data_IF_564378061712
#
_entry.id   IF_564378061712
#
_cell.length_a   1.000
_cell.length_b   1.000
_cell.length_c   1.000
_cell.angle_alpha   90.00
_cell.angle_beta   90.00
_cell.angle_gamma   90.00
#
_symmetry.space_group_name_H-M   'P 1'
#
loop_
_entity.id
_entity.type
_entity.pdbx_description
1 polymer ?
#
# COMPACT_ATOMS: atom_id res chain seq x y z
N UNK A 1 -11.52 -3.91 -13.10
CA UNK A 1 -10.34 -4.41 -13.74
C UNK A 1 -9.63 -3.70 -14.57
N UNK A 2 -8.68 -3.01 -14.36
CA UNK A 2 -8.04 -2.28 -16.03
C UNK A 2 -7.36 -3.43 -16.76
N UNK A 3 -7.81 -3.11 -18.17
CA UNK A 3 -6.99 -3.97 -19.07
C UNK A 3 -5.57 -3.69 -18.98
N UNK A 4 -4.75 -4.85 -19.45
CA UNK A 4 -3.20 -3.87 -19.36
C UNK A 4 -2.85 -4.06 -18.40
N UNK A 5 -3.13 -4.77 -16.79
CA UNK A 5 -2.07 -4.36 -15.68
C UNK A 5 -1.76 -6.09 -15.77
N UNK A 6 -0.49 -6.12 -15.64
CA UNK A 6 -0.21 -7.95 -14.99
C UNK A 6 0.79 -7.41 -13.76
N UNK A 7 -0.09 -8.74 -12.77
CA UNK A 7 0.96 -8.86 -11.08
C UNK A 7 2.13 -9.70 -11.48
N UNK A 8 3.19 -9.09 -11.35
CA UNK A 8 5.01 -9.59 -11.56
C UNK A 8 5.24 -10.51 -10.04
N UNK A 9 4.76 -9.41 -9.14
CA UNK A 9 5.62 -9.84 -7.88
C UNK A 9 4.63 -9.68 -6.58
N UNK A 10 4.32 -10.81 -5.92
CA UNK A 10 3.70 -10.73 -4.33
C UNK A 10 4.23 -11.00 -3.23
N UNK A 11 4.56 -9.96 -2.38
CA UNK A 11 5.16 -10.36 -0.80
C UNK A 11 3.95 -10.53 -0.13
N UNK A 12 3.70 -11.43 0.89
CA UNK A 12 2.65 -11.44 1.61
C UNK A 12 3.48 -11.57 3.72
N UNK A 13 2.16 -10.96 4.16
CA UNK A 13 2.69 -10.71 5.44
C UNK A 13 1.09 -11.36 6.02
N UNK A 14 1.56 -11.98 7.09
CA UNK A 14 0.55 -12.80 8.18
C UNK A 14 0.18 -12.18 9.12
N UNK A 15 0.49 -11.31 10.00
CA UNK A 15 0.20 -10.79 11.35
C UNK A 15 -0.50 -9.36 11.24
N UNK A 16 -1.03 -9.12 10.13
CA UNK A 16 -1.53 -8.08 10.65
C UNK A 16 -3.19 -7.58 10.77
N UNK A 17 -3.12 -5.90 11.26
CA UNK A 17 -4.19 -6.15 11.79
C UNK A 17 -4.55 -4.77 11.15
N UNK A 18 -6.15 -4.27 10.91
CA UNK A 18 -6.56 -2.88 10.53
C UNK A 18 -7.41 -2.51 11.41
N UNK A 19 -7.20 -1.02 11.73
CA UNK A 19 -7.99 -0.49 13.38
C UNK A 19 -8.71 0.64 12.93
N UNK A 20 -9.82 1.61 13.06
CA UNK A 20 -10.09 2.40 12.57
C UNK A 20 -9.16 4.03 12.78
N UNK A 21 -8.88 4.78 12.40
CA UNK A 21 -8.30 5.84 13.17
C UNK A 21 -9.54 6.90 12.74
N UNK A 22 -9.67 7.67 13.55
CA UNK A 22 -9.96 9.39 14.20
C UNK A 22 -8.92 10.24 13.13
N UNK A 23 -9.42 11.06 12.19
CA UNK A 23 -8.79 12.54 12.37
C UNK A 23 -8.35 13.22 12.78
N UNK A 24 -7.22 13.09 13.41
CA UNK A 24 -6.58 14.48 14.62
C UNK A 24 -7.09 15.84 14.60
N UNK A 25 -7.89 16.10 13.25
CA UNK A 25 -8.16 17.41 12.88
C UNK A 25 -9.63 17.27 13.21
N UNK A 26 -10.32 16.13 13.70
CA UNK A 26 -11.99 15.97 14.02
C UNK A 26 -11.98 15.44 15.52
N UNK A 27 -11.11 14.55 16.28
CA UNK A 27 -10.94 14.21 17.08
C UNK A 27 -10.84 15.37 18.38
N UNK A 28 -12.04 15.46 19.21
CA UNK A 28 -12.15 16.26 20.26
C UNK A 28 -11.64 15.78 21.78
N UNK A 29 -11.12 14.30 21.61
CA UNK A 29 -10.79 13.39 22.99
C UNK A 29 -10.38 12.33 22.32
N UNK A 30 -10.04 11.67 23.52
CA UNK A 30 -9.51 10.01 23.17
C UNK A 30 -10.93 9.32 22.71
N UNK A 31 -10.47 8.66 21.81
CA UNK A 31 -11.56 7.56 20.91
C UNK A 31 -10.96 6.32 20.95
N UNK A 32 -12.18 4.87 20.92
CA UNK A 32 -11.57 3.57 21.20
C UNK A 32 -11.14 3.40 19.77
N UNK A 33 -10.07 2.82 19.86
CA UNK A 33 -9.90 2.02 18.65
C UNK A 33 -10.38 0.54 18.75
N UNK A 34 -10.89 0.39 17.56
CA UNK A 34 -11.48 -1.07 17.08
C UNK A 34 -10.76 -1.49 15.92
N UNK A 35 -10.64 -2.45 16.15
CA UNK A 35 -10.08 -3.73 15.06
C UNK A 35 -11.16 -4.02 14.08
N UNK A 36 -10.99 -3.83 13.09
CA UNK A 36 -11.70 -3.94 11.70
C UNK A 36 -11.38 -4.94 10.98
N UNK A 37 -9.93 -5.55 10.84
CA UNK A 37 -9.62 -6.23 10.25
C UNK A 37 -8.54 -7.18 10.87
N UNK A 38 -8.37 -8.35 11.20
CA UNK A 38 -6.82 -9.51 10.84
C UNK A 38 -6.73 -10.04 9.76
N UNK A 39 -5.85 -10.19 9.50
CA UNK A 39 -5.25 -11.44 8.36
C UNK A 39 -4.44 -11.22 7.17
N UNK A 40 -4.43 -11.43 6.37
CA UNK A 40 -3.24 -11.45 5.35
C UNK A 40 -2.93 -10.48 4.83
N UNK A 41 -1.45 -9.46 4.56
CA UNK A 41 -1.57 -9.03 3.69
C UNK A 41 -0.81 -8.89 2.42
N UNK A 42 -1.01 -8.66 0.92
CA UNK A 42 -0.46 -8.88 -0.15
C UNK A 42 -0.12 -7.71 -0.79
N UNK A 43 1.17 -7.67 -0.76
CA UNK A 43 1.65 -5.99 -1.56
C UNK A 43 2.28 -6.40 -2.96
N UNK A 44 1.40 -6.25 -3.66
CA UNK A 44 1.28 -6.56 -5.24
C UNK A 44 1.83 -5.50 -6.05
N UNK A 45 3.56 -6.55 -6.78
CA UNK A 45 3.78 -5.15 -7.83
C UNK A 45 3.60 -5.32 -9.44
N UNK A 46 2.79 -4.46 -10.18
CA UNK A 46 2.09 -4.39 -10.86
C UNK A 46 2.81 -3.96 -11.96
N UNK A 47 3.18 -4.40 -13.30
CA UNK A 47 3.62 -3.78 -14.43
C UNK A 47 2.00 -3.41 -15.11
N UNK A 48 2.08 -1.99 -16.06
CA UNK A 48 1.61 -1.91 -17.12
C UNK A 48 2.25 -2.65 -18.16
N UNK A 49 1.32 -3.23 -19.39
CA UNK A 49 1.71 -3.09 -20.78
C UNK A 49 2.08 -2.13 -21.51
N UNK A 50 1.98 -0.85 -21.04
CA UNK A 50 2.24 0.43 -21.99
C UNK A 50 3.40 1.42 -21.11
N UNK A 51 3.75 0.81 -19.92
CA UNK A 51 4.80 1.15 -19.14
C UNK A 51 5.66 0.15 -18.17
N UNK A 52 7.11 0.75 -18.43
CA UNK A 52 7.98 -0.09 -17.58
C UNK A 52 8.23 0.08 -16.38
N UNK A 53 7.40 1.23 -16.29
CA UNK A 53 7.32 1.68 -14.13
C UNK A 53 6.97 0.60 -13.24
N UNK A 54 7.22 0.07 -12.47
CA UNK A 54 6.06 -0.82 -11.35
C UNK A 54 5.38 0.13 -10.89
N UNK A 55 4.08 -0.39 -11.25
CA UNK A 55 3.09 -0.03 -9.67
C UNK A 55 3.20 -1.04 -8.47
N UNK A 56 2.58 -0.31 -7.29
CA UNK A 56 2.37 -0.98 -6.20
C UNK A 56 0.82 -0.91 -6.08
N UNK A 57 0.26 -1.84 -5.30
CA UNK A 57 -0.87 -1.87 -4.68
C UNK A 57 -0.42 -2.41 -3.15
N UNK A 58 -1.23 -2.50 -2.52
CA UNK A 58 -1.88 -3.17 -0.54
C UNK A 58 -3.22 -3.72 -0.80
N UNK A 59 -2.86 -5.55 -1.09
CA UNK A 59 -4.29 -5.89 -0.83
C UNK A 59 -4.09 -6.59 0.73
N UNK A 60 -5.82 -6.35 1.27
CA UNK A 60 -6.14 -7.21 2.78
C UNK A 60 -7.07 -8.47 2.16
N UNK A 61 -6.50 -9.43 2.96
CA UNK A 61 -7.20 -10.46 2.73
C UNK A 61 -7.70 -11.56 3.70
N UNK A 62 -8.34 -12.15 4.30
CA UNK A 62 -9.08 -12.48 5.45
C UNK A 62 -7.93 -14.15 5.66
N UNK A 63 -7.71 -14.61 6.83
CA UNK A 63 -7.34 -15.40 7.23
C UNK A 63 -8.22 -16.18 7.13
N UNK A 64 -8.24 -17.50 6.56
CA UNK A 64 -9.62 -18.09 6.79
C UNK A 64 -8.74 -19.07 8.06
N UNK A 65 -9.62 -18.86 9.11
CA UNK A 65 -9.63 -20.18 10.45
C UNK A 65 -9.98 -21.22 10.35
N UNK A 66 -9.17 -22.20 9.93
CA UNK A 66 -9.42 -23.77 10.32
C UNK A 66 -10.46 -24.58 9.51
N UNK A 67 -11.11 -24.23 8.82
CA UNK A 67 -12.58 -24.46 8.45
C UNK A 67 -12.08 -25.41 6.86
N UNK A 68 -12.53 -26.34 6.61
CA UNK A 68 -12.30 -27.36 5.17
C UNK A 68 -12.26 -26.65 4.10
N UNK A 69 -11.25 -26.42 3.75
CA UNK A 69 -10.29 -25.75 2.21
C UNK A 69 -11.93 -26.00 1.64
N UNK A 70 -12.71 -25.18 1.26
CA UNK A 70 -13.27 -25.28 -0.27
C UNK A 70 -11.48 -24.72 -1.57
N UNK A 71 -11.24 -25.47 -1.83
CA UNK A 71 -9.71 -24.96 -2.77
C UNK A 71 -9.87 -23.54 -3.43
N UNK A 72 -9.40 -22.61 -3.52
CA UNK A 72 -9.23 -21.64 -3.80
C UNK A 72 -10.32 -20.12 -4.32
N UNK A 73 -11.01 -19.92 -3.06
CA UNK A 73 -11.77 -18.72 -2.25
C UNK A 73 -11.09 -18.00 -1.12
N UNK A 74 -9.97 -17.30 -1.43
CA UNK A 74 -9.46 -16.27 -0.53
C UNK A 74 -10.67 -15.03 -0.50
N UNK A 75 -10.57 -14.93 0.89
CA UNK A 75 -11.85 -13.73 1.16
C UNK A 75 -11.10 -12.13 1.02
N UNK A 76 -11.39 -11.35 -0.11
CA UNK A 76 -10.88 -10.27 -0.23
C UNK A 76 -11.62 -9.26 1.27
N UNK A 77 -10.73 -8.84 1.56
CA UNK A 77 -11.20 -7.81 2.67
C UNK A 77 -11.43 -6.07 1.83
N UNK A 78 -10.24 -5.25 1.42
CA UNK A 78 -10.67 -4.24 0.83
C UNK A 78 -8.81 -4.17 0.28
N UNK A 79 -8.42 -2.96 -0.16
CA UNK A 79 -7.11 -2.37 -0.70
C UNK A 79 -6.51 -1.28 -0.69
N UNK A 80 -5.42 -1.13 -1.26
CA UNK A 80 -5.37 0.63 -1.19
C UNK A 80 -5.55 0.64 -2.91
N UNK A 81 -5.58 2.50 -3.64
CA UNK A 81 -5.29 2.66 -4.66
C UNK A 81 -4.14 2.13 -5.10
N UNK A 82 -3.54 2.36 -6.41
CA UNK A 82 -2.56 1.84 -6.98
C UNK A 82 -1.98 2.80 -6.90
N UNK A 83 -0.44 3.06 -6.54
CA UNK A 83 0.63 3.61 -6.40
C UNK A 83 1.10 3.71 -7.19
N UNK A 84 1.44 4.90 -8.05
CA UNK A 84 2.37 4.77 -8.82
C UNK A 84 3.52 5.88 -9.14
N UNK A 85 3.84 6.30 -8.05
CA UNK A 85 5.00 7.10 -7.98
C UNK A 85 5.14 7.55 -6.15
N UNK A 86 5.92 8.79 -5.66
CA UNK A 86 6.80 8.69 -4.78
C UNK A 86 5.38 9.73 -4.06
N UNK A 87 4.96 10.48 -4.61
CA UNK A 87 3.50 11.06 -4.38
C UNK A 87 2.44 10.38 -3.99
N UNK A 88 1.87 9.14 -4.65
CA UNK A 88 1.01 8.24 -4.26
C UNK A 88 1.35 7.00 -3.33
N UNK A 89 2.59 6.77 -3.18
CA UNK A 89 2.68 6.27 -1.83
C UNK A 89 3.00 6.94 -0.59
N UNK A 90 3.69 8.32 -0.58
CA UNK A 90 3.67 8.90 0.51
C UNK A 90 1.92 9.62 0.66
N UNK A 91 0.98 9.21 -0.16
CA UNK A 91 -0.14 9.70 0.09
C UNK A 91 -0.86 8.36 0.83
N UNK A 92 -0.51 7.70 0.28
CA UNK A 92 -1.37 6.41 0.81
C UNK A 92 -0.96 5.62 1.66
N UNK A 93 0.37 5.77 1.97
CA UNK A 93 1.25 4.91 3.36
C UNK A 93 1.93 5.85 4.11
N UNK A 94 2.23 6.32 5.54
CA UNK A 94 2.32 7.27 6.43
C UNK A 94 2.75 6.25 7.60
N UNK A 95 4.16 6.52 7.51
CA UNK A 95 4.83 5.74 8.84
C UNK A 95 4.44 6.98 9.54
N UNK A 96 4.02 6.10 10.81
CA UNK A 96 3.82 6.70 12.32
C UNK A 96 4.93 5.81 13.48
N UNK A 97 5.07 6.42 14.56
CA UNK A 97 6.49 5.96 15.33
C UNK A 97 6.02 4.38 15.61
N UNK A 98 4.94 3.85 15.83
CA UNK A 98 4.57 2.50 16.38
C UNK A 98 3.52 1.79 15.75
N UNK A 99 2.81 2.29 14.40
CA UNK A 99 2.17 1.68 13.35
C UNK A 99 2.06 2.47 11.91
N UNK A 100 1.39 2.01 10.68
CA UNK A 100 1.40 2.92 9.61
C UNK A 100 -0.06 3.46 9.33
N UNK A 101 -0.59 4.56 8.70
CA UNK A 101 -1.99 4.96 8.44
C UNK A 101 -1.62 4.52 6.85
N UNK A 102 -2.70 3.48 6.63
CA UNK A 102 -3.25 3.10 5.16
C UNK A 102 -4.05 4.18 4.68
N UNK A 103 -4.30 4.34 3.55
CA UNK A 103 -5.41 4.93 2.58
C UNK A 103 -5.72 4.01 2.20
N UNK A 104 -7.37 3.32 2.68
CA UNK A 104 -7.92 2.24 1.78
C UNK A 104 -8.83 2.79 0.83
N UNK A 105 -8.78 2.30 -0.33
CA UNK A 105 -10.09 2.82 -1.46
C UNK A 105 -11.11 2.10 -0.99
N UNK A 106 -11.95 2.77 -1.07
CA UNK A 106 -13.72 2.69 -1.30
C UNK A 106 -14.11 2.58 -2.30
N UNK A 107 -15.95 2.60 -2.59
CA UNK A 107 -16.99 2.49 -3.48
C UNK A 107 -16.14 4.26 -3.63
N UNK A 108 -16.94 4.93 -4.93
CA UNK A 108 -16.78 5.79 -5.17
C UNK A 108 -16.29 6.91 -5.36
N UNK A 109 -14.64 6.35 -5.49
CA UNK A 109 -13.77 6.98 -5.16
C UNK A 109 -13.70 7.45 -3.98
N UNK A 110 -14.12 7.33 -3.08
CA UNK A 110 -13.73 7.54 -1.27
C UNK A 110 -12.35 6.74 -1.04
N UNK A 111 -11.85 7.17 0.66
CA UNK A 111 -11.18 6.57 0.49
C UNK A 111 -10.79 6.84 2.20
N UNK A 112 -10.31 5.96 2.97
CA UNK A 112 -10.67 5.31 4.48
C UNK A 112 -9.43 5.77 5.13
N UNK A 113 -8.66 6.11 5.65
CA UNK A 113 -7.35 6.26 6.84
C UNK A 113 -7.60 4.96 7.63
N UNK A 114 -7.21 4.34 8.14
CA UNK A 114 -6.92 2.83 8.70
C UNK A 114 -5.74 2.81 9.09
N UNK A 115 -5.67 2.08 10.68
CA UNK A 115 -4.28 2.23 11.08
C UNK A 115 -4.18 0.75 10.92
N UNK A 116 -2.96 0.61 10.04
CA UNK A 116 -2.37 -0.91 9.97
C UNK A 116 -0.59 -0.93 11.12
N UNK A 117 -1.21 -2.54 11.62
CA UNK A 117 -0.17 -2.97 12.67
C UNK A 117 0.08 -4.26 12.80
N UNK A 118 1.12 -4.26 11.97
CA UNK A 118 2.31 -5.80 11.64
C UNK A 118 2.05 -6.43 13.62
N UNK A 119 1.99 -7.92 13.93
CA UNK A 119 2.28 -8.03 15.26
C UNK A 119 3.70 -8.72 15.09
N UNK A 120 4.12 -9.16 13.83
CA UNK A 120 5.16 -9.75 14.30
C UNK A 120 6.30 -8.93 13.57
N UNK A 121 7.88 -8.93 14.97
CA UNK A 121 8.47 -7.71 14.54
C UNK A 121 9.27 -8.21 13.07
N UNK A 122 9.18 -9.31 13.06
CA UNK A 122 10.54 -9.65 11.71
C UNK A 122 9.51 -9.09 10.34
N UNK A 123 8.27 -9.72 10.43
CA UNK A 123 7.42 -9.25 9.43
C UNK A 123 7.05 -7.33 9.03
N UNK A 124 7.41 -6.33 10.35
CA UNK A 124 7.08 -5.40 10.58
C UNK A 124 8.38 -5.23 10.26
N UNK A 125 9.82 -5.56 10.20
CA UNK A 125 10.50 -4.96 9.50
C UNK A 125 10.70 -5.32 7.91
N UNK A 126 10.52 -6.16 7.69
CA UNK A 126 10.28 -6.82 6.29
C UNK A 126 9.63 -6.21 5.37
N UNK A 127 8.29 -5.14 6.36
CA UNK A 127 7.08 -4.22 5.52
C UNK A 127 7.98 -3.13 5.42
N UNK A 128 8.90 -2.45 6.71
CA UNK A 128 9.48 -1.43 6.08
C UNK A 128 10.45 -1.37 5.84
N UNK A 129 11.33 -2.72 5.30
CA UNK A 129 12.46 -2.54 4.31
C UNK A 129 11.78 -2.64 2.87
N UNK A 130 10.93 -3.01 2.62
CA UNK A 130 10.07 -3.29 1.12
C UNK A 130 9.22 -1.81 1.17
N UNK A 131 9.16 -1.13 1.99
CA UNK A 131 8.47 0.50 1.64
C UNK A 131 9.59 1.32 1.35
N UNK A 132 10.61 0.74 1.85
CA UNK A 132 12.09 1.81 2.10
C UNK A 132 12.29 1.65 0.49
N UNK A 133 12.69 0.23 -0.11
CA UNK A 133 13.04 -0.25 -1.11
C UNK A 133 12.09 0.59 -2.58
N UNK A 134 11.09 0.39 -2.27
CA UNK A 134 9.47 0.92 -3.03
C UNK A 134 9.26 2.61 -3.43
N UNK A 135 9.98 3.10 -2.28
CA UNK A 135 10.27 4.74 -2.08
C UNK A 135 11.76 5.05 -2.81
N UNK A 136 12.73 4.15 -2.54
CA UNK A 136 14.07 4.57 -3.68
C UNK A 136 14.04 4.24 -4.88
N UNK A 137 13.14 3.43 -5.19
CA UNK A 137 12.79 2.75 -6.64
C UNK A 137 12.05 3.62 -7.59
N UNK A 138 10.91 4.79 -7.07
CA UNK A 138 10.28 5.75 -7.31
C UNK A 138 10.66 7.18 -7.15
N UNK A 139 11.58 7.48 -5.99
CA UNK A 139 12.66 8.36 -6.38
C UNK A 139 13.74 8.22 -7.57
N UNK A 140 14.36 7.04 -7.97
CA UNK A 140 15.05 7.01 -8.72
C UNK A 140 14.71 7.18 -10.11
N UNK A 141 13.39 6.25 -10.05
CA UNK A 141 12.11 6.97 -11.44
C UNK A 141 12.03 8.22 -11.45
N UNK A 142 11.62 9.14 -10.09
CA UNK A 142 12.00 10.83 -10.30
C UNK A 142 12.59 11.13 -10.77
N UNK A 143 14.30 11.13 -10.41
CA UNK A 143 15.36 11.71 -11.14
C UNK A 143 15.64 10.79 -12.61
N UNK A 144 15.60 9.99 -13.03
CA UNK A 144 15.77 10.01 -13.86
C UNK A 144 14.89 10.39 -15.51
N UNK A 145 13.97 10.54 -15.01
CA UNK A 145 11.74 11.46 -15.96
C UNK A 145 12.74 12.83 -15.30
N UNK A 146 12.70 13.21 -14.46
CA UNK A 146 13.78 14.95 -13.99
C UNK A 146 14.04 15.36 -15.10
N UNK A 147 15.30 14.63 -15.17
CA UNK A 147 16.48 14.82 -16.13
C UNK A 147 15.85 15.22 -17.87
N UNK A 148 14.80 15.34 -18.23
CA UNK A 148 14.59 15.30 -19.62
C UNK A 148 14.54 16.61 -19.46
N UNK A 149 14.35 17.72 -19.21
CA UNK A 149 13.94 19.23 -18.97
C UNK A 149 15.23 19.93 -19.16
N UNK A 150 16.35 19.83 -19.24
CA UNK A 150 17.46 20.92 -18.95
C UNK A 150 18.81 20.29 -19.94
N UNK A 151 18.18 20.23 -21.09
CA UNK A 151 19.05 20.07 -22.17
C UNK A 151 18.81 21.39 -23.16
N UNK A 152 18.44 22.18 -22.89
CA UNK A 152 17.55 23.46 -23.69
C UNK A 152 17.96 25.12 -23.49
N UNK A 153 19.21 24.97 -22.60
CA UNK A 153 19.85 26.29 -23.30
C UNK A 153 21.54 26.34 -23.36
N UNK A 154 21.87 26.03 -24.45
CA UNK A 154 22.72 26.02 -25.34
C UNK A 154 22.42 27.14 -26.68
N UNK A 155 21.75 27.54 -27.13
CA UNK A 155 21.86 29.12 -28.01
C UNK A 155 21.99 30.25 -27.40
N UNK A 156 22.59 30.85 -27.99
CA UNK A 156 22.64 32.80 -27.29
C UNK A 156 24.06 33.06 -27.27
#
# INVERSE_FOLDING_TARGET
>A
MCPGVLVCRKQLFGTASLHNIVPSELSHGWEPQVELFEGLICVCELMSKNDDIPWYRIVFEWQDGGGEKRQGQVKFFGQTAIMKGTIDLNKTVKNREEWFEILMECSDQRSVALELRIKDIREDQNFRDLLFRIREEYEMIDEMMGESDDFGDFIG
#
